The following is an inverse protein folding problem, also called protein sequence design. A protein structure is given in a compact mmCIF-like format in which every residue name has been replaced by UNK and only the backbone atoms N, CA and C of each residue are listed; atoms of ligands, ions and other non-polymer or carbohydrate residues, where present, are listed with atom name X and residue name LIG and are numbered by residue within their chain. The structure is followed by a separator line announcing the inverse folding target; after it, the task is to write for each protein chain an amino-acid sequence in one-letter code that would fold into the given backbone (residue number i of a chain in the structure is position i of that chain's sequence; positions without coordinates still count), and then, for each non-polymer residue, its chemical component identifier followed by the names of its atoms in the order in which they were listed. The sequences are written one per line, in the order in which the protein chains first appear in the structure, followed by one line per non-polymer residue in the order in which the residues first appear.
data_IF_684431465788
#
_entry.id   IF_684431465788
#
_cell.length_a   1.000
_cell.length_b   1.000
_cell.length_c   1.000
_cell.angle_alpha   90.00
_cell.angle_beta   90.00
_cell.angle_gamma   90.00
#
_symmetry.space_group_name_H-M   'P 1'
#
loop_
_entity.id
_entity.type
_entity.pdbx_description
1 polymer ?
#
# COMPACT_ATOMS: atom_id res chain seq x y z
N UNK A 1 -0.99 -11.19 -17.57
CA UNK A 1 0.09 -11.40 -17.22
C UNK A 1 0.32 -13.18 -17.42
N UNK A 2 -0.51 -13.14 -15.97
CA UNK A 2 -0.04 -14.81 -15.52
C UNK A 2 -0.39 -15.66 -16.24
N UNK A 3 -1.70 -15.60 -17.22
CA UNK A 3 -1.93 -16.47 -18.52
C UNK A 3 -0.63 -16.59 -19.21
N UNK A 4 -0.63 -15.53 -19.74
CA UNK A 4 0.74 -15.24 -20.88
C UNK A 4 1.73 -16.34 -20.59
N UNK A 5 2.60 -16.03 -18.91
CA UNK A 5 3.66 -16.75 -18.59
C UNK A 5 3.29 -18.12 -18.72
N UNK A 6 2.11 -18.61 -18.28
CA UNK A 6 2.07 -19.74 -18.29
C UNK A 6 1.78 -20.60 -19.38
N UNK A 7 1.03 -19.77 -20.51
CA UNK A 7 1.47 -20.23 -21.84
C UNK A 7 2.82 -20.17 -22.24
N UNK A 8 3.63 -19.41 -22.17
CA UNK A 8 5.06 -19.03 -21.78
C UNK A 8 5.56 -20.80 -21.18
N UNK A 9 5.60 -20.81 -19.97
CA UNK A 9 6.12 -22.05 -19.44
C UNK A 9 5.71 -23.21 -20.16
N UNK A 10 4.07 -23.39 -20.61
CA UNK A 10 4.08 -24.66 -21.04
C UNK A 10 4.87 -25.23 -22.84
N UNK A 11 5.31 -24.49 -23.35
CA UNK A 11 6.26 -24.57 -24.56
C UNK A 11 7.57 -25.12 -24.02
N UNK A 12 7.90 -25.17 -23.32
CA UNK A 12 8.97 -25.42 -22.49
C UNK A 12 9.06 -26.49 -21.69
N UNK A 13 7.28 -27.01 -21.40
CA UNK A 13 7.51 -27.61 -20.10
C UNK A 13 7.80 -29.49 -20.16
N UNK A 14 8.37 -29.57 -19.85
CA UNK A 14 8.87 -31.13 -19.68
C UNK A 14 8.88 -32.20 -18.25
N UNK A 15 8.86 -33.45 -18.25
CA UNK A 15 8.54 -34.71 -17.49
C UNK A 15 9.43 -33.90 -15.95
N UNK A 16 8.84 -34.09 -14.88
CA UNK A 16 9.57 -33.93 -13.85
C UNK A 16 9.92 -32.37 -13.64
N UNK A 17 9.47 -31.36 -14.19
CA UNK A 17 9.96 -30.21 -13.78
C UNK A 17 8.52 -29.87 -12.50
N UNK A 18 9.19 -29.27 -11.34
CA UNK A 18 7.81 -28.29 -10.86
C UNK A 18 8.11 -27.03 -11.18
N UNK A 19 6.44 -26.33 -11.11
CA UNK A 19 6.50 -25.30 -11.60
C UNK A 19 5.45 -24.63 -10.40
N UNK A 20 5.87 -23.37 -9.67
CA UNK A 20 5.06 -22.32 -8.64
C UNK A 20 4.90 -21.13 -9.25
N UNK A 21 3.41 -20.68 -8.90
CA UNK A 21 3.11 -19.87 -8.93
C UNK A 21 3.32 -18.78 -7.45
N UNK A 22 3.80 -17.29 -7.57
CA UNK A 22 3.95 -16.79 -6.47
C UNK A 22 3.22 -15.59 -6.59
N UNK A 23 3.19 -15.39 -7.52
CA UNK A 23 1.84 -14.09 -8.10
C UNK A 23 0.74 -13.84 -7.34
N UNK A 24 0.52 -13.17 -6.75
CA UNK A 24 -0.79 -12.60 -6.02
C UNK A 24 -1.99 -12.95 -6.37
N UNK A 25 -3.44 -13.63 -6.53
CA UNK A 25 -4.31 -14.03 -7.82
C UNK A 25 -5.58 -14.39 -6.60
N UNK A 26 -6.80 -14.48 -7.02
CA UNK A 26 -7.51 -15.00 -6.59
C UNK A 26 -7.33 -16.85 -6.38
N UNK A 27 -8.28 -17.18 -5.33
CA UNK A 27 -8.47 -18.59 -4.89
C UNK A 27 -8.67 -19.14 -6.02
N UNK A 28 -8.26 -20.13 -6.62
CA UNK A 28 -8.19 -20.98 -7.92
C UNK A 28 -7.56 -21.01 -8.73
N UNK A 29 -7.10 -20.02 -9.16
CA UNK A 29 -5.71 -19.85 -10.41
C UNK A 29 -5.03 -20.72 -10.37
N UNK A 30 -4.56 -21.32 -9.85
CA UNK A 30 -3.60 -22.42 -9.89
C UNK A 30 -3.79 -23.48 -10.54
N UNK A 31 -4.95 -24.12 -10.21
CA UNK A 31 -6.10 -24.89 -10.35
C UNK A 31 -6.86 -25.17 -11.58
N UNK A 32 -7.63 -23.68 -11.64
CA UNK A 32 -8.67 -23.03 -12.74
C UNK A 32 -8.45 -23.02 -14.00
N UNK A 33 -6.92 -22.25 -13.77
CA UNK A 33 -6.18 -21.51 -14.98
C UNK A 33 -5.34 -21.79 -15.41
N UNK A 34 -3.96 -22.29 -14.18
CA UNK A 34 -2.82 -22.30 -14.56
C UNK A 34 -2.67 -24.07 -15.22
N UNK A 35 -3.11 -24.77 -14.70
CA UNK A 35 -2.76 -25.98 -14.90
C UNK A 35 -3.17 -26.50 -16.27
N UNK A 36 -4.50 -26.20 -16.55
CA UNK A 36 -5.31 -26.43 -17.96
C UNK A 36 -4.41 -26.18 -18.95
N UNK A 37 -3.90 -24.63 -18.78
CA UNK A 37 -3.09 -23.91 -19.65
C UNK A 37 -1.53 -25.11 -19.81
N UNK A 38 -0.94 -25.47 -18.57
CA UNK A 38 -0.06 -26.45 -18.91
C UNK A 38 -0.43 -27.69 -18.96
N UNK A 39 -1.59 -28.46 -19.04
CA UNK A 39 -1.68 -29.94 -19.38
C UNK A 39 -2.36 -29.63 -20.59
N UNK A 40 -2.83 -28.54 -21.72
CA UNK A 40 -2.77 -28.62 -22.97
C UNK A 40 -1.22 -28.73 -23.89
N UNK A 41 -0.33 -29.10 -23.07
CA UNK A 41 1.04 -30.05 -23.64
C UNK A 41 1.06 -31.14 -23.68
N UNK A 42 0.26 -32.03 -23.11
CA UNK A 42 -0.43 -33.50 -22.95
C UNK A 42 0.33 -34.10 -21.83
N UNK A 43 0.84 -33.14 -21.38
CA UNK A 43 1.49 -33.82 -19.84
C UNK A 43 0.47 -33.46 -18.31
N UNK A 44 0.55 -34.35 -17.94
CA UNK A 44 -0.49 -34.28 -16.46
C UNK A 44 0.09 -34.05 -15.75
N UNK A 45 -0.50 -32.73 -14.45
CA UNK A 45 0.04 -32.45 -13.31
C UNK A 45 -0.02 -33.75 -12.18
N UNK A 46 0.41 -34.05 -11.35
CA UNK A 46 0.98 -35.02 -10.34
C UNK A 46 1.86 -36.35 -10.91
N UNK A 47 1.67 -35.87 -12.44
CA UNK A 47 2.22 -37.38 -13.12
C UNK A 47 3.30 -37.36 -13.98
N UNK A 48 3.38 -36.32 -14.85
CA UNK A 48 4.17 -35.75 -15.44
C UNK A 48 5.29 -34.80 -15.18
N UNK A 49 4.50 -33.69 -14.40
CA UNK A 49 5.13 -32.44 -13.62
C UNK A 49 4.52 -32.14 -12.49
N UNK A 50 5.11 -31.45 -11.98
CA UNK A 50 4.33 -31.16 -10.29
C UNK A 50 4.28 -29.27 -10.32
N UNK A 51 2.78 -28.75 -9.62
CA UNK A 51 2.15 -27.86 -9.97
C UNK A 51 2.15 -27.26 -8.27
N UNK A 52 2.31 -25.59 -7.86
CA UNK A 52 2.39 -25.56 -6.61
C UNK A 52 2.20 -24.11 -6.84
N UNK A 53 1.49 -23.59 -5.55
CA UNK A 53 1.66 -21.75 -5.28
C UNK A 53 2.35 -21.93 -4.02
N UNK A 54 2.71 -20.46 -3.83
CA UNK A 54 3.67 -19.76 -2.57
C UNK A 54 3.88 -18.45 -2.84
N UNK A 55 3.04 -18.23 -2.16
CA UNK A 55 2.81 -16.64 -2.39
C UNK A 55 4.11 -15.27 -1.60
N UNK A 56 4.24 -14.17 -2.54
CA UNK A 56 5.12 -13.64 -2.07
C UNK A 56 4.79 -12.72 -0.93
N UNK A 57 5.41 -12.34 0.72
CA UNK A 57 5.35 -12.08 1.92
C UNK A 57 6.27 -10.76 2.45
N UNK A 58 7.33 -10.66 1.42
CA UNK A 58 7.55 -9.48 1.79
C UNK A 58 7.65 -8.53 1.52
N UNK A 59 7.98 -7.39 2.83
CA UNK A 59 7.72 -5.95 3.01
C UNK A 59 8.79 -5.13 2.03
N UNK A 60 8.35 -4.17 1.15
CA UNK A 60 9.94 -4.08 0.47
C UNK A 60 10.72 -2.57 1.27
N UNK A 61 11.59 -3.15 1.85
CA UNK A 61 12.28 -1.41 2.08
C UNK A 61 12.27 -1.50 3.93
N UNK A 62 11.51 -2.92 4.16
CA UNK A 62 11.46 -3.02 5.53
C UNK A 62 12.96 -4.28 6.32
N UNK A 63 14.08 -2.84 6.72
CA UNK A 63 15.22 -3.57 7.12
C UNK A 63 15.03 -4.82 8.72
N UNK A 64 14.35 -4.58 9.07
CA UNK A 64 14.03 -5.55 10.07
C UNK A 64 13.95 -7.26 10.05
N UNK A 65 13.46 -7.11 8.51
CA UNK A 65 13.40 -8.47 8.10
C UNK A 65 14.13 -8.87 7.21
N UNK A 66 15.35 -10.07 7.20
CA UNK A 66 15.57 -10.47 5.98
C UNK A 66 14.67 -11.79 5.33
N UNK A 67 14.66 -12.06 3.94
CA UNK A 67 13.79 -12.65 3.01
C UNK A 67 14.07 -14.13 3.61
N UNK A 68 14.87 -14.76 3.78
CA UNK A 68 15.30 -15.98 4.36
C UNK A 68 14.43 -16.34 6.14
N UNK A 69 14.23 -15.61 6.90
CA UNK A 69 13.29 -15.02 8.14
C UNK A 69 12.23 -15.31 7.87
N UNK A 70 11.55 -15.05 6.42
CA UNK A 70 10.30 -14.42 6.68
C UNK A 70 8.87 -15.98 6.43
N UNK A 71 8.54 -16.75 7.25
CA UNK A 71 7.71 -17.86 6.94
C UNK A 71 6.88 -17.94 5.51
N UNK A 72 7.80 -18.95 4.67
CA UNK A 72 6.97 -19.12 3.50
C UNK A 72 5.64 -20.15 3.32
N UNK A 73 4.68 -19.72 2.90
CA UNK A 73 3.28 -20.78 3.24
C UNK A 73 3.62 -20.85 1.52
N UNK A 74 3.28 -22.40 1.74
CA UNK A 74 3.76 -23.46 0.54
C UNK A 74 2.25 -24.33 0.57
N UNK A 75 2.07 -24.55 -1.06
CA UNK A 75 1.51 -25.47 -1.52
C UNK A 75 1.42 -26.23 -3.04
N UNK A 76 0.94 -27.60 -2.59
CA UNK A 76 1.49 -28.47 -4.11
C UNK A 76 -0.14 -29.30 -3.97
N UNK A 77 -0.45 -28.57 -5.81
CA UNK A 77 -1.90 -29.71 -6.44
C UNK A 77 -1.09 -31.32 -5.97
N UNK A 78 -1.54 -32.03 -4.89
CA UNK A 78 -1.64 -33.22 -4.42
C UNK A 78 -0.37 -33.89 -3.60
N UNK A 79 0.11 -35.07 -2.67
CA UNK A 79 1.22 -35.11 -2.31
C UNK A 79 2.95 -35.20 -2.47
N UNK A 80 2.61 -35.65 -3.28
CA UNK A 80 4.40 -35.40 -4.38
C UNK A 80 4.79 -34.01 -4.35
N UNK A 81 3.92 -33.04 -5.46
CA UNK A 81 4.02 -31.33 -5.63
C UNK A 81 4.47 -31.15 -4.39
N UNK A 82 3.34 -30.73 -3.32
CA UNK A 82 3.79 -30.68 -1.75
C UNK A 82 4.98 -30.80 -1.04
N UNK A 83 5.30 -32.41 -1.23
CA UNK A 83 6.48 -32.33 -0.86
C UNK A 83 7.65 -31.91 -1.27
N UNK A 84 7.64 -31.93 -2.24
CA UNK A 84 8.85 -30.80 -3.69
C UNK A 84 8.78 -29.59 -3.29
N UNK A 85 8.16 -29.09 -3.29
CA UNK A 85 7.55 -27.46 -3.16
C UNK A 85 7.70 -27.33 -1.43
N UNK A 86 7.44 -28.33 -0.58
CA UNK A 86 8.19 -27.95 0.79
C UNK A 86 9.98 -27.60 0.64
N UNK A 87 10.09 -29.23 0.09
CA UNK A 87 11.81 -28.90 -0.03
C UNK A 87 12.43 -28.43 -0.44
N UNK A 88 12.24 -27.59 -1.54
CA UNK A 88 12.85 -26.50 -2.13
C UNK A 88 13.30 -25.03 -1.64
N UNK A 89 11.36 -24.79 -1.12
CA UNK A 89 11.82 -23.55 -0.10
C UNK A 89 12.17 -23.83 1.47
N UNK A 90 12.30 -25.06 1.91
CA UNK A 90 13.03 -25.48 2.86
C UNK A 90 14.71 -25.08 2.52
N UNK A 91 15.09 -25.05 1.30
CA UNK A 91 16.68 -24.90 1.10
C UNK A 91 17.07 -22.65 0.70
N UNK A 92 15.44 -22.64 0.71
CA UNK A 92 15.68 -21.02 0.54
C UNK A 92 15.10 -20.18 1.87
N UNK A 93 14.36 -20.42 2.99
CA UNK A 93 13.57 -20.15 4.33
C UNK A 93 13.85 -20.51 5.51
N UNK A 94 14.00 -20.07 6.41
CA UNK A 94 13.98 -20.97 7.79
C UNK A 94 12.67 -21.50 8.08
N UNK A 95 12.01 -21.06 7.35
CA UNK A 95 10.54 -21.31 8.50
C UNK A 95 9.68 -21.77 6.64
N UNK A 96 9.09 -22.90 6.67
CA UNK A 96 7.72 -23.57 5.85
C UNK A 96 6.70 -23.77 6.33
N UNK A 97 5.96 -23.34 5.86
CA UNK A 97 4.25 -23.41 6.52
C UNK A 97 3.15 -23.80 4.80
N UNK A 98 3.31 -25.36 5.90
CA UNK A 98 2.38 -25.89 4.29
C UNK A 98 0.98 -26.18 4.48
N UNK A 99 0.61 -26.03 3.44
CA UNK A 99 -0.81 -25.94 3.53
C UNK A 99 -1.73 -26.88 2.70
N UNK A 100 -2.75 -27.06 3.07
CA UNK A 100 -3.55 -28.44 1.94
C UNK A 100 -3.44 -28.65 0.75
N UNK A 101 -4.07 -27.05 0.45
CA UNK A 101 -3.90 -27.04 -1.12
C UNK A 101 -3.80 -25.00 -1.43
N UNK A 102 -3.70 -25.35 -3.31
CA UNK A 102 -3.32 -24.09 -3.14
C UNK A 102 -4.10 -23.09 -3.44
N UNK A 103 -5.23 -23.14 -3.80
CA UNK A 103 -6.29 -22.36 -3.21
C UNK A 103 -6.12 -22.01 -1.43
N UNK A 104 -6.05 -22.65 -1.05
CA UNK A 104 -5.71 -22.69 0.58
C UNK A 104 -4.62 -21.06 0.72
N UNK A 105 -3.65 -21.72 0.20
CA UNK A 105 -2.59 -20.69 -0.04
C UNK A 105 -2.65 -19.45 -1.04
N UNK A 106 -3.35 -19.30 -1.70
CA UNK A 106 -4.31 -18.04 -2.88
C UNK A 106 -4.76 -17.75 -1.64
N UNK A 107 -5.80 -17.99 -0.58
CA UNK A 107 -6.43 -17.22 -0.15
C UNK A 107 -6.10 -16.80 1.12
N UNK A 108 -4.68 -16.84 1.83
CA UNK A 108 -3.98 -16.75 2.74
C UNK A 108 -3.39 -15.55 2.85
N UNK A 109 -2.78 -15.22 1.42
CA UNK A 109 -2.88 -14.42 0.48
C UNK A 109 -2.95 -12.87 0.45
N UNK A 110 -4.36 -12.80 0.21
CA UNK A 110 -5.40 -11.82 -0.21
C UNK A 110 -6.27 -11.72 1.38
N UNK A 111 -6.33 -12.82 2.57
CA UNK A 111 -6.55 -12.68 3.35
C UNK A 111 -5.46 -11.58 4.25
N UNK A 112 -4.32 -11.20 4.35
CA UNK A 112 -3.69 -10.63 4.69
C UNK A 112 -3.83 -9.60 3.86
N UNK A 113 -3.88 -9.41 2.95
CA UNK A 113 -3.61 -7.68 2.61
C UNK A 113 -5.20 -7.36 2.73
N UNK A 114 -6.64 -7.95 2.76
CA UNK A 114 -7.93 -7.50 2.97
C UNK A 114 -7.37 -6.82 4.38
N UNK A 115 -7.06 -7.88 5.59
CA UNK A 115 -7.01 -7.33 7.04
C UNK A 115 -6.15 -6.47 7.06
N UNK A 116 -5.41 -5.78 5.87
CA UNK A 116 -4.86 -4.55 6.32
C UNK A 116 -5.41 -3.89 6.04
N UNK A 117 -6.03 -3.48 4.80
CA UNK A 117 -7.00 -2.74 4.08
C UNK A 117 -8.19 -2.13 4.63
N UNK A 118 -8.92 -3.24 6.06
CA UNK A 118 -10.26 -2.81 6.29
C UNK A 118 -9.65 -2.51 7.96
N UNK A 119 -8.20 -3.24 8.16
CA UNK A 119 -8.15 -2.50 9.91
C UNK A 119 -7.67 -0.42 9.05
N UNK A 120 -7.24 -0.41 8.42
CA UNK A 120 -6.24 0.98 7.45
C UNK A 120 -7.71 1.66 7.72
N UNK A 121 -8.47 1.30 7.34
CA UNK A 121 -9.80 2.03 6.80
C UNK A 121 -10.88 2.08 7.93
N UNK A 122 -10.65 1.33 9.40
CA UNK A 122 -10.97 1.39 10.75
C UNK A 122 -10.50 2.63 11.02
N UNK A 123 -9.38 2.69 11.13
CA UNK A 123 -8.66 3.74 11.80
C UNK A 123 -8.61 5.00 11.14
N UNK A 124 -9.06 5.39 9.86
CA UNK A 124 -8.93 6.43 9.11
C UNK A 124 -10.19 6.87 9.19
N UNK A 125 -11.19 6.29 9.73
CA UNK A 125 -13.21 6.70 10.22
C UNK A 125 -12.63 7.01 11.42
N UNK A 126 -12.45 6.14 12.29
CA UNK A 126 -11.99 7.28 13.55
C UNK A 126 -11.51 7.87 13.96
N UNK A 127 -10.61 8.45 12.84
CA UNK A 127 -9.76 9.46 12.80
C UNK A 127 -11.08 10.43 12.57
N UNK A 128 -11.48 10.28 11.35
CA UNK A 128 -12.64 11.48 11.43
C UNK A 128 -13.40 11.58 12.56
N UNK A 129 -14.03 10.36 12.86
CA UNK A 129 -15.21 10.73 13.93
C UNK A 129 -14.31 11.22 15.32
N UNK A 130 -13.21 10.88 15.95
CA UNK A 130 -12.82 11.06 17.44
C UNK A 130 -12.12 12.75 16.79
N UNK A 131 -11.83 13.50 15.79
CA UNK A 131 -11.46 14.46 15.21
C UNK A 131 -12.83 15.46 15.27
N UNK A 132 -14.00 14.80 14.94
CA UNK A 132 -15.16 15.93 15.41
C UNK A 132 -15.65 15.69 17.01
N UNK A 133 -14.88 15.30 18.15
CA UNK A 133 -15.22 14.77 19.03
C UNK A 133 -13.97 15.78 19.91
N UNK A 134 -13.18 16.06 19.05
CA UNK A 134 -11.68 16.98 19.68
C UNK A 134 -10.73 15.75 20.05
N UNK A 135 -10.70 14.68 19.66
CA UNK A 135 -10.03 13.67 20.34
C UNK A 135 -9.15 13.54 19.66
N UNK A 136 -7.66 13.13 20.15
CA UNK A 136 -6.64 12.86 19.31
C UNK A 136 -6.24 10.98 19.00
N UNK A 137 -6.93 10.93 17.51
CA UNK A 137 -6.62 9.26 17.41
C UNK A 137 -5.51 8.43 17.51
N UNK A 138 -4.45 9.92 17.64
CA UNK A 138 -2.97 8.88 17.61
C UNK A 138 -2.51 8.71 18.75
N UNK A 139 -2.99 9.53 20.16
CA UNK A 139 -3.02 9.15 21.51
C UNK A 139 -4.00 8.10 21.61
N UNK A 140 -5.11 8.08 21.27
CA UNK A 140 -5.97 6.12 21.67
C UNK A 140 -5.66 4.98 20.16
N UNK A 141 -4.62 5.40 19.64
CA UNK A 141 -3.95 4.48 19.07
C UNK A 141 -2.27 3.66 19.87
N UNK A 142 -1.96 4.65 20.63
CA UNK A 142 -0.93 4.35 21.15
C UNK A 142 -1.11 4.16 22.66
N UNK A 143 -2.31 4.28 23.26
CA UNK A 143 -2.96 4.09 24.71
C UNK A 143 -3.49 2.33 24.04
N UNK A 144 -4.13 2.19 23.14
CA UNK A 144 -4.86 1.16 22.79
C UNK A 144 -3.54 -0.12 22.65
N UNK A 145 -2.89 0.15 22.20
CA UNK A 145 -1.67 -0.28 22.09
C UNK A 145 -0.68 -1.31 22.94
N UNK A 146 -1.04 -0.75 24.61
CA UNK A 146 -0.63 -1.02 25.59
C UNK A 146 -1.32 -2.63 26.16
N UNK A 147 -2.62 -2.71 25.62
CA UNK A 147 -3.25 -3.77 25.69
C UNK A 147 -2.33 -5.36 24.88
N UNK A 148 -1.90 -5.99 25.53
CA UNK A 148 -1.22 -7.05 25.31
C UNK A 148 -1.77 -8.12 24.44
N UNK A 149 -3.57 -8.03 24.16
CA UNK A 149 -4.09 -9.04 23.39
C UNK A 149 -5.79 -8.26 22.49
N UNK A 150 -5.46 -8.77 21.55
CA UNK A 150 -6.46 -8.69 20.70
C UNK A 150 -6.57 -7.26 20.19
N UNK A 151 -5.68 -6.46 20.03
CA UNK A 151 -5.35 -5.35 19.31
C UNK A 151 -3.73 -5.09 18.98
N UNK A 152 -4.36 -5.29 17.43
CA UNK A 152 -3.22 -4.64 16.46
C UNK A 152 -3.12 -3.79 16.03
N UNK A 153 -2.44 -2.69 16.50
CA UNK A 153 -1.87 -1.07 15.68
C UNK A 153 -2.02 -0.91 14.63
N UNK A 154 -2.75 -0.55 14.05
CA UNK A 154 -3.03 0.38 12.50
C UNK A 154 -2.78 1.90 12.58
N UNK A 155 -2.25 3.22 11.73
CA UNK A 155 -2.28 4.23 11.57
C UNK A 155 -3.07 4.64 10.84
N UNK A 156 -3.55 5.71 10.63
CA UNK A 156 -3.95 6.63 9.95
C UNK A 156 -3.20 7.32 8.70
N UNK A 157 -3.55 7.72 7.41
CA UNK A 157 -2.91 8.07 6.84
C UNK A 157 -3.52 9.08 5.56
N UNK A 158 -2.73 9.17 4.76
CA UNK A 158 -3.39 10.05 3.66
C UNK A 158 -3.91 9.40 2.62
N UNK A 159 -4.24 8.23 2.30
CA UNK A 159 -4.34 7.33 1.88
C UNK A 159 -3.63 6.32 1.85
N UNK A 160 -4.19 5.03 0.60
CA UNK A 160 -3.26 3.84 0.90
C UNK A 160 -2.83 4.14 -0.74
N UNK A 161 -1.27 2.93 -1.06
CA UNK A 161 -0.51 3.07 -1.77
C UNK A 161 -0.19 1.97 -2.00
N UNK A 162 1.20 1.76 -3.10
CA UNK A 162 1.64 0.40 -3.64
C UNK A 162 -0.03 -0.28 -4.28
N UNK A 163 0.54 -1.55 -4.96
CA UNK A 163 -0.64 -2.29 -5.39
C UNK A 163 -1.03 -3.25 -4.50
N UNK A 164 -0.70 -4.22 -3.81
CA UNK A 164 -1.07 -5.14 -2.79
C UNK A 164 -2.22 -4.50 -2.16
N UNK A 165 -2.36 -3.45 -1.60
CA UNK A 165 -3.43 -3.13 -0.21
C UNK A 165 -4.33 -2.50 -1.15
N UNK A 166 -4.68 -1.42 -2.11
CA UNK A 166 -5.62 -1.14 -2.80
C UNK A 166 -5.98 -2.04 -3.96
N UNK A 167 -5.46 -3.11 -4.52
CA UNK A 167 -5.93 -4.11 -5.37
C UNK A 167 -6.00 -4.99 -5.40
N UNK A 168 -5.49 -5.88 -4.43
CA UNK A 168 -5.56 -7.55 -4.32
C UNK A 168 -6.65 -7.77 -3.34
N UNK A 169 -7.14 -7.13 -2.20
CA UNK A 169 -8.62 -7.09 -2.23
C UNK A 169 -9.78 -7.47 -2.97
N UNK A 170 -9.79 -6.97 -4.07
CA UNK A 170 -10.70 -6.97 -5.16
C UNK A 170 -10.39 -8.32 -5.97
N UNK A 171 -9.36 -8.95 -5.92
CA UNK A 171 -9.41 -9.95 -6.63
C UNK A 171 -10.10 -10.91 -6.28
N UNK A 172 -10.67 -10.89 -4.84
CA UNK A 172 -11.55 -11.70 -4.22
C UNK A 172 -12.63 -11.21 -3.97
N UNK A 173 -13.19 -9.85 -4.09
CA UNK A 173 -14.04 -9.59 -4.73
C UNK A 173 -15.17 -9.64 -5.74
N UNK A 174 -14.25 -10.09 -7.08
CA UNK A 174 -14.31 -10.42 -8.25
C UNK A 174 -14.94 -12.02 -8.03
N UNK A 175 -13.71 -12.72 -7.38
CA UNK A 175 -13.79 -13.88 -7.92
C UNK A 175 -15.54 -14.35 -6.60
N UNK A 176 -15.66 -13.66 -5.60
CA UNK A 176 -17.09 -14.11 -5.03
C UNK A 176 -18.18 -13.66 -5.88
N UNK A 177 -18.45 -13.02 -6.41
CA UNK A 177 -19.41 -12.84 -7.37
C UNK A 177 -20.26 -13.89 -8.24
N UNK A 178 -18.93 -14.74 -8.34
CA UNK A 178 -19.44 -15.71 -9.45
C UNK A 178 -20.12 -17.12 -8.15
N UNK A 179 -19.90 -16.82 -6.75
CA UNK A 179 -20.59 -17.07 -5.37
C UNK A 179 -21.77 -16.94 -5.45
N UNK A 180 -22.08 -15.51 -6.04
CA UNK A 180 -23.19 -14.72 -5.43
C UNK A 180 -23.50 -14.16 -4.05
N UNK A 181 -21.79 -14.11 -3.67
CA UNK A 181 -21.65 -13.43 -2.07
C UNK A 181 -20.75 -12.01 -2.35
N UNK A 182 -21.42 -11.17 -1.81
CA UNK A 182 -21.16 -9.60 -1.90
C UNK A 182 -19.96 -9.35 -0.71
N UNK A 183 -18.46 -8.82 -1.06
CA UNK A 183 -17.90 -8.86 0.18
C UNK A 183 -18.08 -7.21 0.50
N UNK A 184 -18.97 -7.03 1.33
CA UNK A 184 -19.32 -5.46 1.83
C UNK A 184 -18.21 -5.11 2.57
N UNK A 185 -17.38 -5.72 3.39
CA UNK A 185 -16.75 -4.68 4.44
C UNK A 185 -15.25 -4.67 3.44
N UNK A 186 -14.98 -5.35 2.16
CA UNK A 186 -13.81 -5.23 1.31
C UNK A 186 -14.01 -3.45 0.82
N UNK A 187 -15.60 -3.76 -0.02
CA UNK A 187 -16.11 -2.40 -0.89
C UNK A 187 -16.28 -1.23 0.46
N UNK A 188 -16.32 -1.31 1.62
CA UNK A 188 -16.69 -0.24 2.14
C UNK A 188 -15.05 0.45 2.84
N UNK A 189 -14.23 -0.62 2.95
CA UNK A 189 -12.84 -0.76 3.63
C UNK A 189 -12.35 0.20 2.59
N UNK A 190 -12.30 0.11 0.62
CA UNK A 190 -11.88 0.91 -0.25
C UNK A 190 -12.91 2.09 -0.21
N UNK A 191 -13.74 1.99 -0.44
CA UNK A 191 -14.42 3.60 0.04
C UNK A 191 -13.91 4.72 0.49
N UNK A 192 -13.83 3.84 2.07
CA UNK A 192 -13.40 5.11 3.28
C UNK A 192 -12.18 5.24 3.04
N UNK A 193 -10.67 4.16 2.40
CA UNK A 193 -9.65 4.07 1.91
C UNK A 193 -9.41 5.12 0.72
N UNK A 194 -9.88 5.12 -0.10
CA UNK A 194 -9.86 6.08 -1.55
C UNK A 194 -10.77 7.76 -0.91
N UNK A 195 -11.52 7.76 -0.01
CA UNK A 195 -11.73 9.03 0.47
C UNK A 195 -11.16 10.29 1.04
N UNK A 196 -9.61 9.70 1.87
CA UNK A 196 -9.04 10.27 2.50
C UNK A 196 -8.08 10.96 1.99
N UNK A 197 -7.50 11.02 0.62
CA UNK A 197 -6.91 11.97 0.07
C UNK A 197 -7.84 13.45 -0.08
N UNK A 198 -9.01 13.16 -0.41
CA UNK A 198 -10.05 14.23 -0.49
C UNK A 198 -10.33 14.88 1.15
N UNK A 199 -9.97 14.12 1.76
CA UNK A 199 -10.43 14.61 3.11
C UNK A 199 -9.08 15.25 3.78
N UNK A 200 -8.06 15.09 3.54
CA UNK A 200 -6.44 15.73 3.82
C UNK A 200 -6.74 16.87 2.98
N UNK A 201 -7.41 17.48 1.41
CA UNK A 201 -7.58 18.26 0.71
C UNK A 201 -8.34 19.42 1.62
N UNK A 202 -9.68 19.02 2.00
CA UNK A 202 -10.67 19.89 2.89
C UNK A 202 -10.09 20.13 4.34
N UNK A 203 -9.03 19.45 4.95
CA UNK A 203 -8.16 19.58 5.81
C UNK A 203 -7.33 20.97 5.90
N UNK A 204 -6.97 20.92 4.82
CA UNK A 204 -6.21 21.66 4.37
C UNK A 204 -6.68 22.83 3.79
N UNK A 205 -7.57 22.93 2.95
CA UNK A 205 -8.24 23.99 2.95
C UNK A 205 -8.75 24.84 4.42
N UNK A 206 -9.34 24.00 4.80
CA UNK A 206 -9.81 24.84 6.40
C UNK A 206 -8.80 25.31 7.34
N UNK A 207 -7.36 24.66 7.17
CA UNK A 207 -6.01 24.93 7.70
C UNK A 207 -5.96 26.46 7.27
N UNK A 208 -5.99 26.29 5.70
CA UNK A 208 -5.41 27.51 5.29
C UNK A 208 -6.09 28.77 5.57
N UNK A 209 -7.24 28.55 5.48
CA UNK A 209 -8.21 29.80 6.04
C UNK A 209 -8.39 30.06 7.11
N UNK A 210 -8.54 29.09 8.22
CA UNK A 210 -8.24 29.73 9.69
C UNK A 210 -7.51 30.03 9.82
N UNK A 211 -6.25 29.76 9.77
CA UNK A 211 -4.56 30.21 10.54
C UNK A 211 -3.94 31.35 9.42
N UNK A 212 -4.38 31.24 7.97
CA UNK A 212 -3.89 32.56 7.00
C UNK A 212 -4.44 33.12 6.54
N UNK A 213 -5.83 32.75 6.55
CA UNK A 213 -7.13 33.76 5.47
C UNK A 213 -6.91 33.76 4.47
N UNK A 214 -6.16 32.48 4.10
CA UNK A 214 -5.86 32.01 2.47
C UNK A 214 -7.10 31.01 1.88
N UNK A 215 -7.45 31.23 0.35
CA UNK A 215 -8.15 30.31 -0.11
C UNK A 215 -7.51 28.97 -1.04
N UNK A 216 -7.83 27.50 -0.58
CA UNK A 216 -6.73 27.03 -1.33
C UNK A 216 -6.64 27.48 -3.11
N UNK A 217 -7.46 27.94 -3.59
CA UNK A 217 -7.42 28.19 -5.02
C UNK A 217 -6.82 29.31 -5.51
N UNK A 218 -6.08 29.62 -4.16
CA UNK A 218 -5.19 30.83 -4.67
C UNK A 218 -3.45 30.62 -4.09
N UNK A 219 -3.36 29.46 -3.05
CA UNK A 219 -2.36 29.04 -2.32
C UNK A 219 -1.50 28.18 -3.48
N UNK A 220 -0.11 28.64 -2.65
CA UNK A 220 0.73 27.24 -2.87
C UNK A 220 0.96 26.13 -2.18
N UNK A 221 1.22 25.31 -2.54
CA UNK A 221 1.50 23.66 -1.69
C UNK A 221 2.24 23.08 -1.88
N UNK A 222 3.68 22.51 -0.99
CA UNK A 222 4.35 21.82 -1.18
C UNK A 222 3.96 20.55 -0.57
N UNK A 223 3.68 19.62 -0.93
CA UNK A 223 4.04 18.00 -0.83
C UNK A 223 5.15 17.40 -0.50
N UNK A 224 5.20 16.84 0.69
CA UNK A 224 6.59 16.53 1.27
C UNK A 224 6.14 15.04 1.25
N UNK A 225 6.88 14.00 0.36
CA UNK A 225 6.82 12.75 -0.08
C UNK A 225 5.63 12.36 -1.62
N UNK A 226 6.12 12.13 -2.24
CA UNK A 226 5.71 11.31 -3.65
C UNK A 226 5.49 9.55 -3.75
N UNK A 227 6.61 8.84 -2.77
CA UNK A 227 6.08 7.75 -2.72
C UNK A 227 5.71 7.29 -2.01
N UNK A 228 4.90 5.95 -1.71
CA UNK A 228 3.56 5.83 -0.96
C UNK A 228 4.24 5.16 0.19
N UNK A 229 5.46 4.85 0.48
CA UNK A 229 5.87 4.24 1.22
C UNK A 229 6.87 5.14 1.51
N UNK A 230 7.49 5.52 2.75
CA UNK A 230 8.81 5.92 3.49
C UNK A 230 10.00 5.48 3.01
N UNK A 231 11.55 5.68 2.71
CA UNK A 231 12.36 5.24 1.86
C UNK A 231 12.91 4.55 1.15
N UNK A 232 11.67 4.50 -0.19
CA UNK A 232 11.42 3.88 -1.64
C UNK A 232 11.37 4.79 -2.41
N UNK A 233 11.54 4.43 -3.79
CA UNK A 233 11.33 5.40 -4.96
C UNK A 233 9.94 4.84 -5.68
N UNK A 234 8.72 4.03 -4.87
CA UNK A 234 7.95 3.41 -5.55
C UNK A 234 6.62 4.38 -5.07
N UNK A 235 6.34 4.65 -6.31
CA UNK A 235 4.58 5.88 -6.75
C UNK A 235 3.44 5.07 -7.06
N UNK A 236 3.57 4.12 -6.89
CA UNK A 236 2.59 2.98 -7.74
C UNK A 236 1.56 3.32 -6.50
N UNK A 237 0.11 3.68 -6.97
CA UNK A 237 -0.94 3.63 -6.22
C UNK A 237 -0.52 4.78 -4.98
N UNK A 238 0.36 5.69 -5.36
CA UNK A 238 0.51 7.06 -4.45
C UNK A 238 -0.42 7.97 -3.85
N UNK A 239 -1.00 8.45 -2.98
CA UNK A 239 -2.15 9.11 -2.56
C UNK A 239 -1.16 10.28 -2.89
N UNK A 240 0.04 10.94 -2.73
CA UNK A 240 0.31 11.99 -2.89
C UNK A 240 0.47 12.66 -4.43
N UNK A 241 -0.12 11.58 -5.71
CA UNK A 241 -0.73 11.94 -6.70
C UNK A 241 -1.97 12.59 -6.93
N UNK A 242 -2.51 11.72 -6.30
CA UNK A 242 -3.79 11.91 -6.16
C UNK A 242 -4.13 13.26 -5.16
N UNK A 243 -3.81 13.85 -4.35
CA UNK A 243 -3.30 14.83 -3.48
C UNK A 243 -2.94 16.40 -4.11
N UNK A 244 -1.98 15.91 -4.95
CA UNK A 244 -1.83 17.05 -6.51
C UNK A 244 -2.72 17.50 -7.01
N UNK A 245 -3.28 16.45 -7.61
CA UNK A 245 -4.81 17.04 -8.54
C UNK A 245 -5.82 17.65 -7.73
N UNK A 246 -6.47 17.19 -6.78
CA UNK A 246 -7.29 17.69 -5.91
C UNK A 246 -7.09 19.23 -5.48
N UNK A 247 -5.73 19.15 -5.78
CA UNK A 247 -5.33 20.56 -5.09
C UNK A 247 -5.42 21.58 -6.36
N UNK A 248 -5.09 21.15 -7.18
CA UNK A 248 -5.33 21.50 -9.02
C UNK A 248 -6.17 21.70 -9.15
N UNK A 249 -7.58 20.69 -8.62
CA UNK A 249 -9.05 21.12 -9.02
C UNK A 249 -10.00 21.69 -8.41
N UNK A 250 -9.33 22.27 -7.32
CA UNK A 250 -9.66 23.44 -6.68
C UNK A 250 -8.97 24.86 -7.18
N UNK A 251 -8.00 24.53 -8.04
CA UNK A 251 -7.38 25.93 -8.08
C UNK A 251 -5.95 26.65 -7.93
N UNK A 252 -5.56 25.48 -6.87
CA UNK A 252 -4.30 25.80 -5.98
C UNK A 252 -3.07 25.48 -6.78
N UNK A 253 -2.01 25.61 -6.43
CA UNK A 253 -0.89 25.16 -6.66
C UNK A 253 -0.04 24.18 -6.40
N UNK A 254 0.47 23.20 -6.85
CA UNK A 254 0.78 21.71 -5.82
C UNK A 254 2.04 21.79 -6.92
N UNK A 255 3.40 22.11 -5.48
CA UNK A 255 4.35 20.91 -5.90
C UNK A 255 5.23 20.10 -4.63
N UNK A 256 6.07 19.16 -5.33
CA UNK A 256 6.50 18.49 -4.26
C UNK A 256 8.11 18.15 -4.26
N UNK A 257 8.45 17.49 -2.81
CA UNK A 257 9.71 17.42 -2.45
C UNK A 257 9.69 15.84 -2.33
N UNK A 258 10.61 14.95 -2.82
CA UNK A 258 10.83 13.84 -2.56
C UNK A 258 12.52 13.31 -2.66
N UNK A 259 12.52 12.94 -1.76
CA UNK A 259 14.12 12.22 -1.82
C UNK A 259 14.78 11.09 -2.90
N UNK A 260 13.87 10.03 -3.05
CA UNK A 260 14.01 9.35 -3.56
C UNK A 260 13.23 9.17 -4.89
N UNK A 261 12.89 10.25 -5.24
CA UNK A 261 11.80 10.09 -6.46
C UNK A 261 11.79 11.51 -7.34
N UNK A 262 12.69 11.93 -8.29
CA UNK A 262 13.41 13.10 -8.64
C UNK A 262 12.34 13.45 -9.71
N UNK A 263 11.12 13.04 -10.46
CA UNK A 263 10.48 12.74 -11.45
C UNK A 263 9.13 12.63 -11.03
N UNK A 264 8.09 12.90 -11.72
CA UNK A 264 6.54 12.14 -11.76
C UNK A 264 7.28 11.01 -13.21
N UNK A 265 7.06 10.27 -13.46
CA UNK A 265 7.24 8.87 -14.30
C UNK A 265 5.75 9.53 -15.22
N UNK A 266 6.11 8.62 -16.29
CA UNK A 266 4.80 8.57 -17.59
C UNK A 266 3.44 7.23 -15.95
N UNK A 267 2.35 7.70 -16.03
CA UNK A 267 1.62 6.92 -15.76
C UNK A 267 0.02 6.91 -16.24
N UNK A 268 -0.79 5.91 -16.19
CA UNK A 268 -1.71 5.80 -16.79
C UNK A 268 -2.85 7.02 -16.37
N UNK A 269 -3.13 7.53 -14.80
CA UNK A 269 -4.12 7.64 -14.37
C UNK A 269 -3.54 9.51 -14.19
N UNK A 270 -1.95 9.33 -14.29
CA UNK A 270 -2.09 10.87 -13.89
C UNK A 270 -0.68 11.23 -14.79
N UNK A 271 -1.75 11.31 -15.86
CA UNK A 271 -0.79 11.76 -17.14
C UNK A 271 -0.55 13.62 -17.06
N UNK A 272 -1.39 14.62 -16.78
CA UNK A 272 -1.72 15.40 -16.34
C UNK A 272 -0.28 16.24 -15.39
N UNK A 273 0.09 15.39 -14.53
CA UNK A 273 1.42 15.82 -14.25
C UNK A 273 2.34 15.50 -14.07
N UNK A 274 2.83 14.12 -15.43
CA UNK A 274 3.89 13.90 -15.75
C UNK A 274 4.74 14.89 -16.17
N UNK A 275 6.44 14.61 -15.55
CA UNK A 275 7.16 15.24 -15.80
C UNK A 275 7.57 16.24 -14.66
N UNK A 276 6.63 17.13 -13.74
CA UNK A 276 6.75 17.53 -12.38
C UNK A 276 8.02 17.04 -11.84
N UNK A 277 8.93 17.60 -11.49
CA UNK A 277 10.16 17.70 -10.91
C UNK A 277 10.21 17.86 -9.57
N UNK A 278 11.01 17.27 -8.70
CA UNK A 278 10.86 17.26 -7.38
C UNK A 278 11.66 18.66 -7.09
N UNK A 279 10.78 19.53 -6.38
CA UNK A 279 12.11 20.81 -5.69
C UNK A 279 12.69 20.63 -4.22
N UNK A 280 14.20 21.10 -4.54
CA UNK A 280 14.82 21.55 -3.57
C UNK A 280 14.42 22.25 -2.33
N UNK A 281 14.75 21.28 -0.99
CA UNK A 281 13.92 22.00 -0.02
C UNK A 281 14.95 23.07 0.63
N UNK A 282 14.97 23.87 0.07
CA UNK A 282 15.62 25.39 1.14
C UNK A 282 14.54 25.89 2.05
N UNK A 283 14.88 26.98 2.99
CA UNK A 283 14.68 27.95 3.46
C UNK A 283 13.60 29.11 2.50
N UNK A 284 14.16 28.87 1.56
CA UNK A 284 14.02 30.32 0.72
C UNK A 284 12.83 29.57 -0.04
N UNK A 285 12.70 28.17 -0.07
CA UNK A 285 11.40 27.66 -1.12
C UNK A 285 10.24 27.44 0.13
N UNK A 286 10.59 26.89 1.39
CA UNK A 286 9.91 26.56 2.54
C UNK A 286 9.39 27.73 2.61
N UNK A 287 9.83 28.91 2.83
CA UNK A 287 9.31 30.13 3.33
C UNK A 287 8.18 30.80 1.73
N UNK A 288 8.35 30.30 0.92
CA UNK A 288 7.58 30.62 -0.62
C UNK A 288 6.60 29.81 -0.73
N UNK A 289 5.94 29.18 0.11
CA UNK A 289 4.72 28.09 -0.40
C UNK A 289 3.74 28.33 1.18
N UNK A 290 2.76 28.69 1.00
CA UNK A 290 1.43 29.34 2.03
C UNK A 290 1.09 27.73 2.52
N UNK A 291 1.41 26.71 2.66
CA UNK A 291 1.23 25.31 3.63
C UNK A 291 2.13 23.97 2.69
N UNK A 292 2.96 23.62 3.65
CA UNK A 292 3.18 22.52 3.34
C UNK A 292 2.31 20.79 3.88
N UNK A 293 2.37 20.33 3.17
CA UNK A 293 1.23 18.67 3.19
C UNK A 293 2.33 17.56 3.96
N UNK A 294 2.68 16.65 4.59
CA UNK A 294 3.67 15.70 4.92
C UNK A 294 2.43 14.45 4.45
N UNK A 295 2.51 13.81 3.46
CA UNK A 295 2.12 12.51 2.65
C UNK A 295 3.10 11.33 3.24
N UNK A 296 4.45 11.25 2.96
CA UNK A 296 5.59 10.35 3.31
C UNK A 296 6.37 10.67 4.37
N UNK A 297 6.53 9.90 5.54
CA UNK A 297 7.68 10.22 6.77
C UNK A 297 9.08 9.62 5.74
N UNK A 298 9.37 9.88 5.33
CA UNK A 298 10.83 9.77 4.66
C UNK A 298 12.23 10.08 6.07
N UNK A 299 12.77 9.07 6.04
CA UNK A 299 14.51 9.75 7.00
C UNK A 299 14.91 10.54 6.86
N UNK A 300 15.11 11.09 5.21
CA UNK A 300 15.97 11.74 4.61
C UNK A 300 15.75 13.01 4.79
N UNK A 301 14.48 13.39 5.04
CA UNK A 301 14.12 14.75 5.40
C UNK A 301 13.95 15.63 6.66
N UNK A 302 14.22 17.07 6.32
CA UNK A 302 14.96 17.53 7.43
C UNK A 302 13.15 17.90 7.97
N UNK A 303 12.72 17.40 9.24
CA UNK A 303 11.34 18.15 9.80
C UNK A 303 11.58 19.15 10.29
N UNK A 304 13.17 19.67 11.26
CA UNK A 304 13.15 20.78 12.47
C UNK A 304 12.96 21.63 11.00
N UNK A 305 13.98 22.11 9.83
CA UNK A 305 13.63 23.12 9.13
C UNK A 305 12.35 22.99 8.38
N UNK A 306 11.50 22.19 8.05
CA UNK A 306 9.77 22.48 7.77
C UNK A 306 8.87 23.06 8.80
N UNK A 307 9.53 22.57 10.31
CA UNK A 307 8.76 23.19 11.39
C UNK A 307 9.22 24.92 11.85
N UNK A 308 10.53 24.73 11.50
CA UNK A 308 11.03 26.75 11.65
C UNK A 308 10.64 27.19 10.59
N UNK A 309 10.23 26.92 8.91
CA UNK A 309 10.10 27.86 8.05
C UNK A 309 8.87 27.95 7.56
N UNK A 310 8.07 26.95 7.47
CA UNK A 310 6.77 26.61 6.75
C UNK A 310 5.75 27.09 7.88
N UNK A 311 4.54 28.44 7.02
CA UNK A 311 3.70 28.99 7.65
C UNK A 311 2.76 27.74 8.24
N UNK A 312 2.23 26.89 7.50
CA UNK A 312 1.08 25.81 7.53
C UNK A 312 1.58 24.87 7.69
N UNK A 313 1.21 23.50 8.09
CA UNK A 313 2.17 22.48 8.13
C UNK A 313 0.76 21.75 8.62
N UNK A 314 0.53 20.68 7.61
CA UNK A 314 -0.94 19.59 7.43
C UNK A 314 0.00 18.47 7.46
N UNK A 315 0.08 17.82 8.37
CA UNK A 315 0.73 16.28 9.00
C UNK A 315 -0.31 15.02 8.82
N UNK A 316 0.17 14.62 7.67
CA UNK A 316 -1.09 13.19 7.61
C UNK A 316 -0.31 12.05 8.39
N UNK A 317 1.09 11.83 8.61
CA UNK A 317 1.70 10.92 9.66
C UNK A 317 2.19 10.69 10.84
N UNK A 318 1.38 12.16 11.45
CA UNK A 318 2.36 12.27 12.78
C UNK A 318 3.76 12.39 13.08
N UNK A 319 4.32 12.67 12.26
CA UNK A 319 5.53 13.04 12.02
C UNK A 319 6.28 13.96 13.29
N UNK A 320 5.57 14.85 13.32
CA UNK A 320 5.66 16.41 14.41
C UNK A 320 5.68 15.55 15.73
N UNK A 321 4.47 14.83 15.77
CA UNK A 321 4.20 14.77 17.24
C UNK A 321 5.16 13.53 17.12
N UNK A 322 5.65 12.66 16.43
CA UNK A 322 6.88 11.39 17.04
C UNK A 322 8.07 12.17 17.47
N UNK A 323 8.14 13.54 16.53
CA UNK A 323 9.60 13.75 17.24
C UNK A 323 9.97 14.88 18.05
N UNK A 324 8.71 15.18 18.73
CA UNK A 324 8.31 16.43 19.52
C UNK A 324 8.42 17.87 19.08
N UNK A 325 8.13 17.75 17.76
CA UNK A 325 7.97 19.40 17.06
C UNK A 325 6.76 19.60 16.87
N UNK A 326 5.54 19.08 17.92
CA UNK A 326 4.19 19.96 17.87
C UNK A 326 4.04 21.44 17.95
N UNK A 327 3.41 21.95 17.07
CA UNK A 327 3.40 23.69 17.34
C UNK A 327 2.30 24.02 17.18
N UNK A 328 2.11 25.65 17.03
CA UNK A 328 0.64 25.91 16.90
C UNK A 328 0.28 25.48 15.17
N UNK A 329 1.52 26.07 14.43
CA UNK A 329 1.24 25.92 13.04
C UNK A 329 1.26 24.46 12.52
N UNK A 330 0.98 23.21 13.74
CA UNK A 330 0.88 22.32 12.48
C UNK A 330 -0.73 21.45 12.82
N UNK A 331 -1.37 20.87 11.96
CA UNK A 331 -2.54 20.49 12.01
C UNK A 331 -2.51 18.81 11.96
N UNK A 332 -2.77 18.19 12.52
CA UNK A 332 -2.88 16.68 12.09
C UNK A 332 -3.83 16.40 11.39
N UNK A 333 -3.85 16.13 10.26
CA UNK A 333 -5.08 15.75 8.72
C UNK A 333 -5.14 14.61 8.11
#
# INVERSE_FOLDING_TARGET
FVRNTAGTVAKHLRRGQMIVLESTTYPGTTDDVIKPILEETGLQSKIDFFLGFSPEREDPGNRSFEVATIPKVVAGDGIEAATLVQAFYQGVVKTVVPVSTTATAEAVKLTENIFRSVNIALVNELKVVLGAMGIDIWEVIEAAKSKPFGYMPFYPGPGLGGHCVPIDPFYLTWKAREYELPTRFIELAAEINTAMPRRVVDELAKALDRRCGKALSRSRILIIGLAYKRNVPDIRESPSLRLIELIEEWGGKAEFHDPHVTEIPMTREHMAIKGRRSVELTEAVLKDFDAVVVATDHDAIDYQAIADHALLIVDTRNVFGRIGLARETVVKA
#
